data_IF_548064709549
#
_entry.id   IF_548064709549
#
_cell.length_a   1.000
_cell.length_b   1.000
_cell.length_c   1.000
_cell.angle_alpha   90.00
_cell.angle_beta   90.00
_cell.angle_gamma   90.00
#
_symmetry.space_group_name_H-M   'P 1'
#
loop_
_entity.id
_entity.type
_entity.pdbx_description
1 polymer ?
#
# COMPACT_ATOMS: atom_id res chain seq x y z
N UNK A 1 12.20 -1.74 24.01
CA UNK A 1 11.36 -1.09 23.45
C UNK A 1 10.70 -0.77 22.89
N UNK A 2 10.98 -1.06 22.64
CA UNK A 2 10.17 -0.41 22.08
C UNK A 2 10.10 0.07 21.39
N UNK A 3 9.86 0.07 21.27
CA UNK A 3 9.77 1.19 20.97
C UNK A 3 9.19 0.86 20.03
N UNK A 4 9.26 0.91 19.09
CA UNK A 4 8.63 1.45 18.19
C UNK A 4 7.13 1.68 17.84
N UNK A 5 7.38 2.59 17.76
CA UNK A 5 5.44 3.16 17.31
C UNK A 5 5.61 3.04 16.32
N UNK A 6 6.41 3.60 15.38
CA UNK A 6 6.19 4.01 13.95
C UNK A 6 6.11 2.88 13.44
N UNK A 7 5.00 2.80 12.25
CA UNK A 7 5.19 1.97 11.46
C UNK A 7 6.35 1.94 10.21
N UNK A 8 6.65 1.00 10.17
CA UNK A 8 7.94 0.70 8.62
C UNK A 8 7.22 0.50 7.61
N UNK A 9 6.21 -0.11 6.94
CA UNK A 9 5.69 -0.05 5.86
C UNK A 9 4.08 -0.05 5.84
N UNK A 10 3.50 1.01 4.98
CA UNK A 10 2.32 0.94 4.65
C UNK A 10 1.75 0.24 3.42
N UNK A 11 1.05 -0.03 3.24
CA UNK A 11 0.08 -0.73 2.03
C UNK A 11 -0.80 0.14 1.51
N UNK A 12 -0.86 0.87 0.44
CA UNK A 12 -1.91 1.85 0.34
C UNK A 12 -2.85 1.23 -1.20
N UNK A 13 -4.22 1.51 -0.89
CA UNK A 13 -4.76 0.89 -2.08
C UNK A 13 -5.94 2.26 -2.67
N UNK A 14 -6.05 2.22 -3.48
CA UNK A 14 -7.01 2.99 -3.92
C UNK A 14 -8.28 1.63 -4.68
N UNK A 15 -9.29 2.66 -3.92
CA UNK A 15 -11.00 1.36 -4.44
C UNK A 15 -11.95 2.16 -5.13
N UNK A 16 -12.75 1.97 -5.76
CA UNK A 16 -13.99 1.94 -6.34
C UNK A 16 -15.11 0.75 -6.56
N UNK A 17 -15.74 0.26 -5.89
CA UNK A 17 -16.34 -0.63 -5.99
C UNK A 17 -15.58 -1.91 -6.49
N UNK A 18 -14.83 -2.14 -5.69
CA UNK A 18 -14.15 -3.70 -5.40
C UNK A 18 -14.66 -4.32 -4.31
N UNK A 19 -15.78 -4.64 -4.36
CA UNK A 19 -16.04 -5.00 -2.93
C UNK A 19 -15.80 -7.01 -3.24
N UNK A 20 -15.95 -7.63 -4.15
CA UNK A 20 -15.03 -8.83 -4.60
C UNK A 20 -13.76 -8.88 -4.80
N UNK A 21 -13.44 -8.29 -4.47
CA UNK A 21 -11.88 -8.16 -4.24
C UNK A 21 -10.81 -7.67 -3.17
N UNK A 22 -11.57 -6.56 -2.49
CA UNK A 22 -10.77 -5.83 -1.65
C UNK A 22 -10.16 -6.99 -0.72
N UNK A 23 -10.93 -7.79 -0.01
CA UNK A 23 -10.93 -8.64 0.88
C UNK A 23 -9.57 -9.55 0.47
N UNK A 24 -9.19 -10.09 -0.26
CA UNK A 24 -8.32 -10.80 -0.76
C UNK A 24 -7.09 -10.17 -1.03
N UNK A 25 -7.38 -8.69 -1.61
CA UNK A 25 -6.12 -7.97 -1.44
C UNK A 25 -5.63 -7.56 -0.58
N UNK A 26 -6.62 -7.18 0.76
CA UNK A 26 -6.12 -6.47 1.74
C UNK A 26 -5.57 -7.72 2.70
N UNK A 27 -5.93 -9.02 2.65
CA UNK A 27 -5.66 -10.12 3.39
C UNK A 27 -4.23 -10.34 2.61
N UNK A 28 -3.53 -10.50 1.82
CA UNK A 28 -2.54 -10.55 0.87
C UNK A 28 -1.52 -9.76 1.61
N UNK A 29 -1.90 -8.34 2.17
CA UNK A 29 -1.12 -7.34 2.53
C UNK A 29 -0.88 -7.22 3.93
N UNK A 30 -1.33 -7.89 4.62
CA UNK A 30 -2.07 -8.45 6.03
C UNK A 30 -0.57 -8.31 7.23
N UNK A 31 0.50 -8.21 6.32
CA UNK A 31 1.99 -8.41 6.66
C UNK A 31 2.16 -6.84 7.22
N UNK A 32 2.03 -5.70 6.48
CA UNK A 32 1.82 -4.17 6.47
C UNK A 32 2.01 -4.28 7.63
N UNK A 33 2.61 -2.79 7.98
CA UNK A 33 2.58 -2.78 9.67
C UNK A 33 1.25 -1.28 9.69
N UNK A 34 0.69 -0.75 8.19
CA UNK A 34 -0.30 -0.35 7.92
C UNK A 34 -0.81 -0.12 6.94
N UNK A 35 -2.35 -0.26 6.64
CA UNK A 35 -2.96 -0.53 5.46
C UNK A 35 -3.91 1.00 5.33
N UNK A 36 -4.18 1.77 4.01
CA UNK A 36 -4.30 2.39 3.88
C UNK A 36 -5.45 2.49 2.42
N UNK A 37 -6.28 2.68 2.53
CA UNK A 37 -7.29 2.47 1.27
C UNK A 37 -7.83 4.04 1.31
N UNK A 38 -7.81 4.92 0.19
CA UNK A 38 -8.70 5.67 -0.29
C UNK A 38 -9.63 5.26 -1.32
N UNK A 39 -10.98 5.43 -0.85
CA UNK A 39 -12.13 4.88 -2.01
C UNK A 39 -12.55 6.26 -2.51
N UNK A 40 -12.89 6.13 -4.01
CA UNK A 40 -13.75 7.35 -4.51
C UNK A 40 -15.41 7.24 -4.65
N UNK A 41 -15.49 6.83 -3.65
CA UNK A 41 -17.43 6.58 -3.84
C UNK A 41 -17.75 5.56 -3.86
N UNK A 42 -17.33 4.27 -3.42
CA UNK A 42 -17.89 2.60 -3.91
C UNK A 42 -19.45 3.03 -3.45
N UNK A 43 -20.38 2.38 -4.12
CA UNK A 43 -21.76 2.02 -3.65
C UNK A 43 -21.86 0.60 -3.52
N UNK A 44 -20.60 -0.08 -3.10
CA UNK A 44 -21.10 -1.84 -2.70
C UNK A 44 -20.60 -1.26 -1.32
N UNK A 45 -20.16 -2.87 -1.00
CA UNK A 45 -19.15 -2.98 0.63
C UNK A 45 -17.95 -2.71 0.66
N UNK A 46 -16.96 -2.50 -0.70
CA UNK A 46 -15.70 -2.11 -0.34
C UNK A 46 -15.42 -1.64 0.67
N UNK A 47 -15.86 -0.37 1.24
CA UNK A 47 -15.16 0.32 2.52
C UNK A 47 -15.39 -0.45 4.12
N UNK A 48 -16.78 -1.27 3.85
CA UNK A 48 -17.22 -1.93 4.94
C UNK A 48 -16.44 -3.13 4.81
N UNK A 49 -15.72 -3.61 4.03
CA UNK A 49 -15.11 -5.11 4.14
C UNK A 49 -13.76 -4.24 4.23
N UNK A 50 -13.47 -3.49 4.06
CA UNK A 50 -11.58 -2.73 3.98
C UNK A 50 -11.62 -2.53 5.43
N UNK A 51 -12.44 -1.93 6.15
CA UNK A 51 -12.39 -1.52 7.71
C UNK A 51 -12.72 -2.87 8.40
N UNK A 52 -13.05 -3.95 7.60
CA UNK A 52 -12.84 -5.31 8.66
C UNK A 52 -11.91 -6.11 8.24
N UNK A 53 -10.94 -5.51 7.57
CA UNK A 53 -9.50 -6.17 6.91
C UNK A 53 -8.52 -5.25 8.01
N UNK A 54 -8.99 -4.28 8.56
CA UNK A 54 -8.03 -2.89 9.67
C UNK A 54 -7.90 -2.12 8.40
N UNK A 55 -7.87 -2.01 7.82
CA UNK A 55 -7.56 -0.58 6.76
C UNK A 55 -8.35 0.57 7.29
N UNK A 56 -7.00 1.64 7.55
CA UNK A 56 -7.95 3.20 7.28
C UNK A 56 -8.51 3.40 6.13
N UNK A 57 -9.93 3.48 5.97
CA UNK A 57 -10.52 4.01 4.96
C UNK A 57 -10.59 5.43 4.70
N UNK A 58 -10.51 6.30 3.59
CA UNK A 58 -11.21 7.44 3.65
C UNK A 58 -11.52 7.65 2.42
N UNK A 59 -12.68 8.31 2.57
CA UNK A 59 -13.38 8.39 1.09
C UNK A 59 -13.44 10.02 0.35
N UNK A 60 -12.79 10.02 -1.01
CA UNK A 60 -12.99 11.22 -1.77
C UNK A 60 -13.45 11.00 -2.88
N UNK A 61 -14.88 11.86 -3.03
CA UNK A 61 -15.82 11.20 -4.07
C UNK A 61 -15.49 12.64 -5.08
N UNK A 62 -14.38 13.63 -4.64
CA UNK A 62 -14.30 14.36 -5.76
C UNK A 62 -12.88 13.42 -6.99
N UNK A 63 -13.06 13.19 -8.02
CA UNK A 63 -12.20 12.55 -8.53
C UNK A 63 -11.54 13.67 -9.64
N UNK A 64 -9.76 13.24 -9.11
CA UNK A 64 -9.09 14.25 -9.57
C UNK A 64 -7.83 13.37 -10.31
N UNK A 65 -8.25 12.44 -10.65
CA UNK A 65 -6.91 11.53 -11.59
C UNK A 65 -6.43 10.55 -10.45
N UNK A 66 -5.23 9.56 -10.97
CA UNK A 66 -4.40 8.64 -10.21
C UNK A 66 -3.69 9.59 -9.68
N UNK A 67 -3.18 10.29 -10.26
CA UNK A 67 -2.35 11.12 -9.15
C UNK A 67 -2.69 12.11 -8.08
N UNK A 68 -3.50 12.73 -8.04
CA UNK A 68 -4.01 13.16 -6.85
C UNK A 68 -4.48 12.06 -5.93
N UNK A 69 -4.86 10.97 -6.35
CA UNK A 69 -5.68 9.77 -5.37
C UNK A 69 -4.38 9.58 -4.50
N UNK A 70 -3.35 9.01 -5.24
CA UNK A 70 -1.56 8.95 -4.78
C UNK A 70 -1.70 9.94 -3.66
N UNK A 71 -1.21 10.48 -3.86
CA UNK A 71 -0.90 11.97 -3.04
C UNK A 71 -1.76 11.63 -2.07
N UNK A 72 -3.14 11.52 -1.76
CA UNK A 72 -4.33 11.54 -1.31
C UNK A 72 -3.54 10.36 -0.18
N UNK A 73 -3.03 9.14 -0.57
CA UNK A 73 -3.04 8.10 0.25
C UNK A 73 -1.54 8.31 0.94
N UNK A 74 -0.48 9.26 0.09
CA UNK A 74 0.52 9.43 0.94
C UNK A 74 0.48 10.85 1.47
N UNK A 75 -0.55 11.58 2.15
CA UNK A 75 -0.81 11.93 3.25
C UNK A 75 -1.65 11.42 4.42
N UNK A 76 -2.01 10.48 4.11
CA UNK A 76 -2.75 9.69 5.08
C UNK A 76 -1.81 8.41 5.34
N UNK A 77 -0.53 8.45 4.85
CA UNK A 77 0.56 6.93 5.25
C UNK A 77 1.53 7.64 6.39
N UNK A 78 1.24 6.92 7.44
CA UNK A 78 3.35 7.34 8.42
C UNK A 78 3.69 6.46 8.35
N UNK A 79 3.81 5.00 7.27
CA UNK A 79 5.38 4.38 6.90
C UNK A 79 6.28 4.89 6.85
N UNK A 80 7.57 4.35 6.90
CA UNK A 80 8.50 4.68 6.54
C UNK A 80 8.53 4.65 4.62
N UNK A 81 8.10 3.42 4.18
CA UNK A 81 8.22 2.66 2.94
C UNK A 81 6.45 2.91 2.66
N UNK A 82 6.31 3.40 1.59
CA UNK A 82 4.90 2.71 0.90
C UNK A 82 4.79 2.25 -0.21
N UNK A 83 3.56 0.87 -0.02
CA UNK A 83 3.74 0.31 -1.24
C UNK A 83 1.96 0.25 -1.75
N UNK A 84 2.33 0.75 -3.53
CA UNK A 84 0.80 0.96 -3.25
C UNK A 84 0.21 -0.05 -4.70
N UNK A 85 -0.86 -1.00 -3.99
CA UNK A 85 -1.14 -1.88 -4.37
C UNK A 85 -2.82 -1.71 -5.06
N UNK A 86 -3.24 -2.18 -6.09
CA UNK A 86 -4.58 -1.85 -6.74
C UNK A 86 -4.80 -3.51 -6.37
N UNK A 87 -6.31 -2.89 -5.93
CA UNK A 87 -7.49 -3.14 -5.03
C UNK A 87 -8.07 -4.77 -6.10
N UNK A 88 -7.74 -5.17 -6.88
CA UNK A 88 -7.72 -6.50 -7.28
C UNK A 88 -6.18 -6.97 -7.84
N UNK A 89 -5.25 -6.60 -7.10
CA UNK A 89 -4.27 -7.60 -7.00
C UNK A 89 -3.51 -8.19 -5.78
N UNK A 90 -3.15 -9.09 -5.66
CA UNK A 90 -2.69 -9.71 -4.14
C UNK A 90 -0.73 -9.92 -4.34
N UNK A 91 -0.75 -9.46 -3.22
CA UNK A 91 0.63 -10.07 -2.64
C UNK A 91 0.81 -11.37 -2.75
N UNK A 92 2.06 -12.24 -3.64
CA UNK A 92 2.48 -13.58 -3.45
C UNK A 92 3.43 -13.53 -2.25
N UNK A 93 3.13 -14.79 -1.72
CA UNK A 93 4.02 -15.19 -0.78
C UNK A 93 5.52 -14.89 -0.85
N UNK A 94 6.25 -14.46 -2.14
CA UNK A 94 7.36 -14.51 -3.00
C UNK A 94 7.19 -13.27 -2.60
N UNK A 95 6.81 -12.38 -3.58
CA UNK A 95 6.82 -11.08 -3.25
C UNK A 95 6.97 -10.20 -1.42
N UNK A 96 6.12 -11.21 -0.49
CA UNK A 96 5.85 -10.41 0.32
C UNK A 96 7.24 -10.92 1.12
N UNK A 97 8.49 -11.77 0.60
CA UNK A 97 9.14 -12.08 1.49
C UNK A 97 10.16 -11.16 1.19
N UNK A 98 10.18 -10.47 -0.40
CA UNK A 98 11.09 -9.39 -1.00
C UNK A 98 10.62 -8.02 -0.15
N UNK A 99 9.65 -8.13 -0.36
CA UNK A 99 9.36 -6.83 0.42
C UNK A 99 9.91 -6.76 1.27
N UNK A 100 9.92 -8.01 2.01
CA UNK A 100 10.33 -7.60 3.87
C UNK A 100 12.14 -7.85 4.04
N UNK A 101 12.73 -8.20 2.99
CA UNK A 101 13.58 -8.54 2.99
C UNK A 101 14.40 -7.37 2.76
N UNK A 102 13.88 -6.48 1.61
CA UNK A 102 14.17 -5.15 1.26
C UNK A 102 13.68 -3.95 2.08
N UNK A 103 12.79 -4.07 2.92
CA UNK A 103 12.82 -3.27 4.03
C UNK A 103 13.88 -3.42 5.20
N UNK A 104 14.49 -4.45 5.21
CA UNK A 104 14.73 -4.63 6.41
C UNK A 104 16.66 -4.40 6.10
N UNK A 105 16.76 -4.55 5.12
CA UNK A 105 18.44 -4.46 4.58
C UNK A 105 18.52 -2.97 3.84
N UNK A 106 17.15 -2.43 3.58
CA UNK A 106 17.09 -1.23 3.16
C UNK A 106 17.68 -0.04 3.68
N UNK A 107 18.77 1.05 2.94
CA UNK A 107 19.18 2.16 3.55
C UNK A 107 18.28 3.30 2.61
N UNK A 108 18.20 4.77 2.61
CA UNK A 108 17.36 5.31 2.15
C UNK A 108 17.27 4.46 0.18
N UNK A 109 18.75 4.93 0.09
CA UNK A 109 18.75 4.66 -1.31
C UNK A 109 18.64 3.59 -2.08
N UNK A 110 18.20 2.52 -0.74
CA UNK A 110 18.54 0.92 -2.02
C UNK A 110 17.00 0.29 -2.54
N UNK A 111 16.08 1.02 -2.20
CA UNK A 111 15.01 0.19 -2.80
C UNK A 111 14.91 0.72 -3.88
N UNK A 112 14.78 1.34 -4.51
CA UNK A 112 15.66 1.27 -6.18
C UNK A 112 15.66 0.01 -6.90
N UNK A 113 16.73 -0.45 -6.07
CA UNK A 113 17.34 -1.68 -6.53
C UNK A 113 16.05 -3.00 -6.68
N UNK A 114 15.03 -2.88 -5.46
CA UNK A 114 14.07 -3.76 -5.42
C UNK A 114 13.14 -3.68 -6.94
N UNK A 115 13.44 -2.53 -7.54
CA UNK A 115 12.60 -2.61 -8.57
C UNK A 115 12.81 -3.62 -9.72
N UNK A 116 14.30 -4.18 -9.84
CA UNK A 116 14.29 -5.14 -10.56
C UNK A 116 14.82 -6.38 -10.09
N UNK A 117 14.33 -6.54 -8.63
CA UNK A 117 14.54 -7.78 -8.24
C UNK A 117 13.08 -8.28 -7.86
N UNK A 118 12.17 -8.10 -8.12
CA UNK A 118 11.07 -8.30 -7.90
C UNK A 118 10.44 -8.97 -9.27
N UNK A 119 10.35 -10.31 -9.10
CA UNK A 119 9.77 -10.96 -10.27
C UNK A 119 8.30 -11.06 -10.76
N UNK A 120 7.20 -10.34 -10.98
CA UNK A 120 6.41 -10.39 -10.84
C UNK A 120 5.79 -9.96 -12.63
N UNK A 121 6.69 -10.13 -13.54
CA UNK A 121 6.24 -9.82 -14.38
C UNK A 121 5.86 -8.39 -15.03
N UNK A 122 5.96 -7.50 -13.85
CA UNK A 122 6.36 -5.97 -13.99
C UNK A 122 7.01 -5.17 -12.83
N UNK A 123 7.53 -4.00 -13.06
CA UNK A 123 8.25 -3.66 -12.17
C UNK A 123 7.49 -3.49 -11.22
N UNK A 124 8.30 -3.23 -10.20
CA UNK A 124 7.93 -3.08 -8.73
C UNK A 124 8.15 -1.23 -8.56
N UNK A 125 7.69 -0.62 -9.40
CA UNK A 125 7.59 0.76 -9.22
C UNK A 125 6.69 1.60 -8.35
N UNK A 126 5.92 0.84 -7.68
CA UNK A 126 4.65 1.04 -6.87
C UNK A 126 5.66 1.42 -5.55
N UNK A 127 6.42 0.73 -5.02
CA UNK A 127 7.00 0.92 -3.58
C UNK A 127 7.89 2.11 -3.56
N UNK A 128 7.91 2.66 -2.57
CA UNK A 128 8.46 4.06 -2.63
C UNK A 128 9.22 4.24 -0.86
N UNK A 129 9.85 4.45 -0.74
CA UNK A 129 10.02 5.45 0.58
C UNK A 129 9.92 6.64 0.85
N UNK A 130 9.37 6.80 2.52
CA UNK A 130 8.97 8.49 2.14
C UNK A 130 10.02 9.03 3.11
N UNK A 131 11.28 8.66 3.25
CA UNK A 131 12.00 9.45 3.93
C UNK A 131 12.97 9.37 2.79
N UNK A 132 13.59 11.21 2.61
CA UNK A 132 14.24 11.16 1.54
C UNK A 132 13.54 11.24 0.68
N UNK A 133 12.78 11.04 0.61
CA UNK A 133 11.42 11.04 -0.95
C UNK A 133 11.34 12.54 -1.04
N UNK A 134 11.39 12.94 -2.46
CA UNK A 134 10.61 14.10 -3.22
C UNK A 134 9.48 13.98 -3.85
N UNK A 135 8.29 13.97 -3.25
CA UNK A 135 7.18 14.02 -3.43
C UNK A 135 6.54 15.16 -4.19
#
# INVERSE_FOLDING_TARGET
MNQATEPRLTIAVITLNEAKRIEQCLRSAAFADELIVVDSGSTDNTQVLAKRMGAHVFEYTDWQGFGEQRNRLLAHSTGEYIFFLDADEEITPALQSEIETAIATATTDKWEVLWNQVAYGKPLSRMRSTSGVTR
#
